data_IF_082209194711
#
_entry.id   IF_082209194711
#
_cell.length_a   1.000
_cell.length_b   1.000
_cell.length_c   1.000
_cell.angle_alpha   90.00
_cell.angle_beta   90.00
_cell.angle_gamma   90.00
#
_symmetry.space_group_name_H-M   'P 1'
#
loop_
_entity.id
_entity.type
_entity.pdbx_description
1 polymer ?
#
# COMPACT_ATOMS: atom_id res chain seq x y z
N UNK A 1 38.19 1.89 7.41
CA UNK A 1 38.05 0.69 8.05
C UNK A 1 37.29 0.51 9.24
N UNK A 2 36.09 0.35 9.63
CA UNK A 2 35.52 -0.96 10.39
C UNK A 2 34.54 -1.40 9.84
N UNK A 3 34.78 -2.96 9.74
CA UNK A 3 33.72 -3.97 8.41
C UNK A 3 32.61 -4.11 9.39
N UNK A 4 31.34 -3.99 8.58
CA UNK A 4 30.20 -4.47 9.00
C UNK A 4 30.00 -5.38 8.80
N UNK A 5 29.90 -5.85 10.49
CA UNK A 5 29.12 -7.15 11.15
C UNK A 5 27.67 -7.11 11.03
N UNK A 6 26.93 -7.24 10.12
CA UNK A 6 25.32 -7.32 9.66
C UNK A 6 25.55 -8.60 10.52
N UNK A 7 25.39 -8.81 11.85
CA UNK A 7 24.73 -10.28 12.35
C UNK A 7 23.25 -10.96 11.63
N UNK A 8 23.75 -11.23 10.49
CA UNK A 8 22.02 -12.07 10.08
C UNK A 8 21.90 -13.21 11.05
N UNK A 9 20.67 -12.60 11.58
CA UNK A 9 20.10 -13.73 12.39
C UNK A 9 19.77 -14.67 11.74
N UNK A 10 19.94 -16.61 12.23
CA UNK A 10 19.31 -17.23 11.70
C UNK A 10 18.44 -17.68 12.21
N UNK A 11 17.58 -18.21 11.43
CA UNK A 11 16.23 -18.79 12.22
C UNK A 11 15.83 -19.92 11.48
N UNK A 12 15.21 -20.96 12.20
CA UNK A 12 15.02 -22.50 12.18
C UNK A 12 13.48 -22.59 11.80
N UNK A 13 13.00 -23.27 10.29
CA UNK A 13 11.51 -23.32 10.12
C UNK A 13 11.66 -24.68 10.52
N UNK A 14 10.47 -25.39 11.05
CA UNK A 14 9.77 -26.93 11.10
C UNK A 14 9.36 -27.82 10.35
N UNK A 15 9.51 -28.33 9.49
CA UNK A 15 9.12 -28.87 8.26
C UNK A 15 8.84 -30.22 8.55
N UNK A 16 7.89 -31.44 8.91
CA UNK A 16 7.25 -32.60 8.85
C UNK A 16 8.70 -33.21 9.72
N UNK A 17 8.97 -33.09 10.41
CA UNK A 17 10.35 -33.62 11.19
C UNK A 17 11.93 -32.96 11.26
N UNK A 18 11.97 -32.48 10.06
CA UNK A 18 13.12 -31.79 9.79
C UNK A 18 13.18 -30.12 10.00
N UNK A 19 14.01 -29.94 10.59
CA UNK A 19 14.66 -28.40 10.97
C UNK A 19 15.66 -27.57 9.95
N UNK A 20 14.97 -26.95 9.31
CA UNK A 20 15.60 -26.02 8.17
C UNK A 20 15.83 -24.50 8.75
N UNK A 21 17.75 -24.28 8.81
CA UNK A 21 18.16 -22.83 8.99
C UNK A 21 18.10 -22.41 8.10
N UNK A 22 17.69 -21.03 7.48
CA UNK A 22 17.63 -20.47 6.41
C UNK A 22 18.26 -18.50 6.90
N UNK A 23 19.24 -18.45 6.13
CA UNK A 23 19.54 -16.62 6.55
C UNK A 23 18.57 -15.85 5.79
N UNK A 24 18.56 -14.83 6.78
CA UNK A 24 17.88 -13.63 7.01
C UNK A 24 18.64 -12.06 6.47
N UNK A 25 18.02 -11.82 5.23
CA UNK A 25 18.38 -10.65 4.41
C UNK A 25 17.68 -9.21 4.75
N UNK A 26 18.64 -8.36 4.78
CA UNK A 26 18.07 -7.34 5.18
C UNK A 26 17.15 -6.82 3.90
N UNK A 27 16.40 -6.01 3.18
CA UNK A 27 15.81 -5.64 2.27
C UNK A 27 15.20 -4.02 2.62
N UNK A 28 16.04 -2.81 1.63
CA UNK A 28 14.95 -1.23 1.72
C UNK A 28 13.85 -2.13 1.58
N UNK A 29 12.72 -0.32 1.40
CA UNK A 29 11.70 -0.53 0.95
C UNK A 29 11.22 -0.62 -0.36
N UNK A 30 11.37 -2.36 -1.00
CA UNK A 30 10.57 -2.33 -1.64
C UNK A 30 9.41 -2.87 -1.52
N UNK A 31 8.25 -1.80 -2.62
CA UNK A 31 6.79 -1.70 -2.32
C UNK A 31 6.31 -3.10 -2.69
N UNK A 32 5.91 -4.04 -1.54
CA UNK A 32 4.89 -5.25 -1.88
C UNK A 32 3.62 -4.69 -2.44
N UNK A 33 3.55 -4.77 -3.70
CA UNK A 33 1.41 -4.47 -3.93
C UNK A 33 0.78 -5.88 -3.04
N UNK A 34 -0.27 -4.89 -2.28
CA UNK A 34 -1.20 -5.07 -2.10
C UNK A 34 -2.24 -5.34 -3.25
N UNK A 35 -2.18 -6.37 -3.77
CA UNK A 35 -3.33 -6.55 -4.49
C UNK A 35 -4.65 -7.45 -4.32
N UNK A 36 -5.94 -6.75 -3.70
CA UNK A 36 -6.87 -7.64 -3.78
C UNK A 36 -7.02 -8.69 -5.24
N UNK A 37 -7.72 -9.99 -4.77
CA UNK A 37 -8.46 -10.43 -6.14
C UNK A 37 -9.35 -9.62 -6.34
N UNK A 38 -8.97 -9.50 -7.47
CA UNK A 38 -10.51 -9.04 -8.75
C UNK A 38 -10.88 -10.23 -9.08
N UNK A 39 -11.98 -11.15 -8.51
CA UNK A 39 -12.85 -12.36 -9.12
C UNK A 39 -13.83 -11.33 -10.63
N UNK A 40 -14.23 -12.34 -11.08
CA UNK A 40 -15.38 -12.27 -11.95
C UNK A 40 -16.59 -11.98 -11.35
N UNK A 41 -17.14 -10.87 -12.20
CA UNK A 41 -18.63 -10.91 -11.47
C UNK A 41 -19.29 -12.48 -10.86
N UNK A 42 -20.04 -12.96 -9.89
CA UNK A 42 -21.10 -13.37 -9.62
C UNK A 42 -21.85 -13.72 -10.80
N UNK A 43 -21.49 -14.85 -11.38
CA UNK A 43 -22.97 -15.59 -12.07
C UNK A 43 -23.26 -16.48 -11.34
N UNK A 44 -24.49 -16.69 -10.92
CA UNK A 44 -25.18 -17.56 -10.35
C UNK A 44 -24.75 -18.66 -10.78
N UNK A 45 -23.99 -19.71 -10.46
CA UNK A 45 -23.76 -20.99 -10.69
C UNK A 45 -24.85 -22.11 -9.46
N UNK A 46 -25.75 -23.10 -10.44
CA UNK A 46 -26.81 -23.72 -9.90
C UNK A 46 -25.96 -24.60 -8.76
N UNK A 47 -27.01 -24.94 -7.73
CA UNK A 47 -26.54 -26.22 -6.71
C UNK A 47 -25.99 -27.65 -7.26
N UNK A 48 -25.52 -27.59 -8.50
CA UNK A 48 -24.55 -29.16 -8.43
C UNK A 48 -23.61 -29.43 -7.63
N UNK A 49 -23.58 -30.52 -7.28
CA UNK A 49 -22.87 -31.09 -5.91
C UNK A 49 -21.44 -30.80 -6.29
N UNK A 50 -20.00 -29.89 -5.72
CA UNK A 50 -19.11 -29.91 -6.40
C UNK A 50 -18.37 -31.42 -5.77
N UNK A 51 -17.92 -32.19 -6.85
CA UNK A 51 -16.96 -33.31 -6.99
C UNK A 51 -15.99 -32.83 -6.48
N UNK A 52 -15.29 -33.40 -4.84
CA UNK A 52 -14.38 -32.66 -4.38
C UNK A 52 -13.07 -34.38 -4.23
N UNK A 53 -13.94 -34.76 -5.09
CA UNK A 53 -12.72 -36.48 -5.26
C UNK A 53 -11.73 -36.16 -5.71
N UNK A 54 -11.94 -35.01 -7.04
CA UNK A 54 -10.75 -35.10 -7.88
C UNK A 54 -10.10 -33.57 -7.89
N UNK A 55 -9.87 -33.16 -7.09
CA UNK A 55 -9.73 -31.25 -6.93
C UNK A 55 -8.19 -31.47 -7.10
N UNK A 56 -7.00 -32.29 -6.86
CA UNK A 56 -5.90 -32.50 -7.33
C UNK A 56 -5.52 -32.13 -8.84
N UNK A 57 -6.37 -33.03 -9.50
CA UNK A 57 -6.73 -33.21 -10.97
C UNK A 57 -6.78 -31.72 -11.46
N UNK A 58 -7.91 -31.11 -11.13
CA UNK A 58 -8.54 -29.75 -11.10
C UNK A 58 -7.63 -28.70 -10.84
N UNK A 59 -7.03 -28.53 -10.11
CA UNK A 59 -5.63 -27.64 -9.47
C UNK A 59 -4.63 -27.78 -10.47
N UNK A 60 -4.60 -29.06 -11.44
CA UNK A 60 -2.91 -28.98 -12.56
C UNK A 60 -3.81 -29.38 -13.70
N UNK A 61 -5.00 -29.08 -14.13
CA UNK A 61 -5.59 -28.93 -15.32
C UNK A 61 -4.53 -27.66 -16.19
N UNK A 62 -4.46 -28.19 -17.38
CA UNK A 62 -3.29 -26.62 -18.41
C UNK A 62 -3.92 -25.41 -18.23
N UNK A 63 -5.51 -25.38 -18.28
CA UNK A 63 -6.34 -23.84 -18.63
C UNK A 63 -5.95 -23.04 -16.96
N UNK A 64 -6.35 -23.79 -16.00
CA UNK A 64 -5.88 -23.44 -14.46
C UNK A 64 -4.45 -22.87 -14.08
N UNK A 65 -3.62 -23.93 -14.33
CA UNK A 65 -1.92 -23.90 -14.34
C UNK A 65 -1.99 -22.49 -15.09
N UNK A 66 -2.35 -21.88 -16.89
CA UNK A 66 -2.40 -20.90 -17.67
C UNK A 66 -2.67 -19.72 -16.60
N UNK A 67 -3.72 -20.01 -16.21
CA UNK A 67 -4.25 -18.51 -15.06
C UNK A 67 -3.23 -18.44 -13.88
N UNK A 68 -2.75 -19.22 -13.65
CA UNK A 68 -2.04 -19.53 -12.12
C UNK A 68 -0.69 -19.04 -12.70
N UNK A 69 0.15 -19.12 -13.80
CA UNK A 69 1.28 -18.57 -14.89
C UNK A 69 1.11 -17.03 -15.05
N UNK A 70 -0.04 -16.80 -15.72
CA UNK A 70 -0.40 -15.42 -15.63
C UNK A 70 -0.26 -14.57 -14.66
N UNK A 71 -1.00 -14.97 -13.51
CA UNK A 71 -0.71 -14.34 -12.48
C UNK A 71 0.22 -14.00 -11.50
N UNK A 72 0.98 -15.21 -11.37
CA UNK A 72 2.36 -14.95 -10.75
C UNK A 72 3.51 -14.19 -11.65
N UNK A 73 3.46 -14.42 -12.62
CA UNK A 73 4.69 -13.54 -13.29
C UNK A 73 3.49 -11.14 -13.18
N UNK A 74 2.44 -11.70 -13.65
CA UNK A 74 2.05 -10.08 -13.60
C UNK A 74 2.14 -9.61 -12.06
N UNK A 75 2.24 -10.77 -10.74
CA UNK A 75 2.27 -10.03 -9.69
C UNK A 75 4.52 -9.54 -9.76
N UNK A 76 5.09 -10.01 -10.06
CA UNK A 76 6.00 -9.17 -10.46
C UNK A 76 7.02 -9.74 -9.22
N UNK A 77 6.98 -10.71 -8.45
CA UNK A 77 7.61 -11.00 -6.99
C UNK A 77 8.94 -11.42 -7.21
N UNK A 78 9.60 -11.26 -6.65
CA UNK A 78 11.40 -11.32 -6.17
C UNK A 78 11.02 -12.47 -6.00
N UNK A 79 12.69 -13.68 -6.47
CA UNK A 79 12.97 -14.94 -6.39
C UNK A 79 12.44 -15.94 -4.99
N UNK A 80 12.65 -16.98 -4.56
CA UNK A 80 12.77 -17.69 -3.87
C UNK A 80 14.26 -17.96 -3.42
N UNK A 81 14.43 -19.07 -2.64
CA UNK A 81 16.08 -19.56 -2.15
C UNK A 81 16.46 -19.81 -3.20
N UNK A 82 15.91 -20.33 -4.40
CA UNK A 82 16.74 -20.90 -5.57
C UNK A 82 17.34 -20.11 -6.48
N UNK A 83 17.14 -18.28 -6.05
CA UNK A 83 17.49 -17.66 -6.77
C UNK A 83 16.52 -17.52 -7.97
N UNK A 84 15.65 -18.27 -8.90
CA UNK A 84 15.07 -18.41 -10.14
C UNK A 84 14.17 -17.03 -9.89
N UNK A 85 14.51 -16.43 -10.83
CA UNK A 85 13.60 -14.91 -11.45
C UNK A 85 12.59 -15.25 -11.81
N UNK A 86 10.93 -14.47 -11.98
CA UNK A 86 9.56 -14.23 -12.76
C UNK A 86 9.84 -14.87 -13.96
N UNK A 87 10.88 -14.06 -14.80
CA UNK A 87 11.20 -13.99 -16.13
C UNK A 87 11.47 -16.01 -16.81
N UNK A 88 11.81 -16.23 -16.05
CA UNK A 88 12.83 -17.81 -15.83
C UNK A 88 11.56 -18.89 -15.93
N UNK A 89 10.29 -18.47 -15.27
CA UNK A 89 9.53 -19.35 -14.65
C UNK A 89 8.77 -19.92 -15.84
N UNK A 90 8.94 -19.57 -17.07
CA UNK A 90 7.84 -19.38 -18.27
C UNK A 90 8.90 -21.05 -19.47
N UNK A 91 9.98 -21.05 -19.08
CA UNK A 91 10.93 -22.00 -19.89
C UNK A 91 11.49 -23.24 -18.98
N UNK A 92 11.41 -22.87 -17.57
CA UNK A 92 11.70 -23.94 -16.43
C UNK A 92 10.39 -24.43 -16.65
N UNK A 93 9.29 -24.06 -16.59
CA UNK A 93 7.88 -24.96 -16.26
C UNK A 93 7.95 -25.27 -17.78
N UNK A 94 8.45 -25.26 -18.66
CA UNK A 94 8.06 -26.24 -20.01
C UNK A 94 9.10 -27.14 -19.82
N UNK A 95 10.39 -27.14 -19.63
CA UNK A 95 11.09 -28.16 -19.55
C UNK A 95 11.29 -29.55 -18.28
N UNK A 96 10.46 -28.92 -17.34
CA UNK A 96 10.10 -29.70 -16.15
C UNK A 96 8.96 -30.04 -15.87
N UNK A 97 7.59 -29.46 -16.46
CA UNK A 97 6.27 -29.83 -16.04
C UNK A 97 5.55 -30.86 -15.94
N UNK A 98 6.17 -32.10 -16.73
CA UNK A 98 6.19 -33.05 -16.31
C UNK A 98 6.11 -34.45 -15.06
N UNK A 99 7.58 -33.72 -15.13
CA UNK A 99 8.11 -34.22 -13.92
C UNK A 99 7.60 -33.59 -12.32
N UNK A 100 7.25 -32.01 -12.61
CA UNK A 100 6.66 -31.81 -11.55
C UNK A 100 4.82 -31.89 -11.20
N UNK A 101 4.36 -32.25 -12.50
CA UNK A 101 2.93 -33.01 -12.18
C UNK A 101 2.78 -34.20 -11.68
N UNK A 102 3.73 -35.16 -12.09
CA UNK A 102 4.23 -36.60 -11.84
C UNK A 102 4.39 -36.99 -9.91
N UNK A 103 4.93 -35.89 -10.17
CA UNK A 103 5.44 -35.81 -8.18
C UNK A 103 4.17 -34.86 -7.52
N UNK A 104 3.64 -34.06 -8.40
CA UNK A 104 2.57 -33.75 -7.07
C UNK A 104 1.21 -34.50 -7.28
N UNK A 105 0.64 -35.91 -8.38
CA UNK A 105 -0.02 -36.31 -8.28
C UNK A 105 0.29 -37.58 -7.14
N UNK A 106 1.89 -38.03 -7.29
CA UNK A 106 1.76 -39.07 -6.59
C UNK A 106 2.06 -38.65 -4.87
N UNK A 107 1.77 -37.75 -5.06
CA UNK A 107 2.20 -36.91 -3.54
C UNK A 107 4.02 -36.65 -2.92
N UNK A 108 4.70 -37.01 -3.81
CA UNK A 108 6.15 -37.09 -3.66
C UNK A 108 6.78 -35.61 -3.87
N UNK A 109 6.00 -34.56 -4.14
CA UNK A 109 6.25 -33.20 -3.98
C UNK A 109 6.63 -32.72 -2.98
N UNK A 110 7.82 -32.72 -2.70
CA UNK A 110 8.01 -31.60 -1.54
C UNK A 110 8.56 -29.89 -1.74
N UNK A 111 8.08 -29.09 -1.33
CA UNK A 111 8.06 -27.39 -1.69
C UNK A 111 9.16 -27.09 -0.92
N UNK A 112 9.81 -26.17 -1.73
CA UNK A 112 11.13 -25.61 -1.05
C UNK A 112 10.82 -25.13 0.01
N UNK A 113 11.61 -24.39 1.19
CA UNK A 113 11.82 -23.20 2.20
C UNK A 113 11.83 -21.63 1.52
N UNK A 114 11.03 -21.49 1.99
CA UNK A 114 11.03 -20.21 1.80
C UNK A 114 11.81 -18.72 2.07
N UNK A 115 12.40 -18.03 1.22
CA UNK A 115 13.19 -17.44 1.90
C UNK A 115 12.89 -16.14 2.42
N UNK A 116 13.54 -15.78 3.77
CA UNK A 116 13.56 -14.56 5.09
C UNK A 116 13.77 -13.33 4.47
N UNK A 117 13.10 -12.30 4.26
CA UNK A 117 13.20 -10.81 4.07
C UNK A 117 12.35 -10.32 4.68
N UNK A 118 13.18 -9.27 5.60
CA UNK A 118 12.83 -8.19 6.50
C UNK A 118 12.47 -7.20 5.51
N UNK A 119 10.90 -6.60 6.60
CA UNK A 119 10.11 -5.46 5.63
C UNK A 119 9.74 -4.70 7.05
N UNK A 120 10.16 -3.19 7.09
CA UNK A 120 9.62 -1.79 7.97
C UNK A 120 7.88 -2.11 8.01
N UNK A 121 7.38 -2.29 9.19
CA UNK A 121 6.28 -1.90 9.28
C UNK A 121 5.82 -0.26 9.19
N UNK A 122 4.80 0.14 8.62
CA UNK A 122 4.42 1.33 9.49
C UNK A 122 4.87 1.89 10.75
N UNK A 123 4.35 1.24 11.72
CA UNK A 123 4.62 1.35 13.24
C UNK A 123 5.87 1.14 13.44
N UNK A 124 7.20 0.94 12.35
CA UNK A 124 8.30 1.20 12.73
C UNK A 124 8.73 -0.54 13.28
N UNK A 125 8.30 -1.30 13.60
CA UNK A 125 8.74 -2.81 14.18
C UNK A 125 8.56 -3.59 12.37
N UNK A 126 9.52 -4.61 12.55
CA UNK A 126 9.68 -5.16 11.26
C UNK A 126 8.85 -6.55 11.27
N UNK A 127 8.74 -6.68 9.70
CA UNK A 127 7.87 -8.24 9.12
C UNK A 127 8.65 -8.70 8.63
N UNK A 128 8.83 -9.85 8.82
CA UNK A 128 9.45 -11.52 8.54
C UNK A 128 8.94 -11.63 7.43
N UNK A 129 9.02 -11.91 5.92
CA UNK A 129 7.74 -12.16 5.07
C UNK A 129 9.16 -13.89 4.38
N UNK A 130 8.10 -14.67 4.81
CA UNK A 130 8.48 -15.89 3.68
C UNK A 130 7.93 -15.95 2.19
N UNK A 131 9.26 -15.48 1.51
CA UNK A 131 8.36 -15.63 -0.09
C UNK A 131 9.38 -16.80 -0.92
N UNK A 132 8.14 -17.90 -1.11
CA UNK A 132 8.03 -19.11 -2.07
C UNK A 132 8.69 -19.00 -3.43
N UNK A 133 9.42 -20.05 -3.68
CA UNK A 133 10.34 -20.37 -5.10
C UNK A 133 8.99 -19.63 -6.17
N UNK A 134 9.36 -19.35 -7.12
CA UNK A 134 8.62 -18.74 -8.27
C UNK A 134 8.03 -20.07 -8.39
N UNK A 135 8.24 -21.38 -8.69
CA UNK A 135 7.19 -23.06 -8.72
C UNK A 135 6.31 -22.88 -7.61
N UNK A 136 6.77 -22.81 -6.20
CA UNK A 136 5.81 -22.89 -5.44
C UNK A 136 5.24 -22.19 -4.82
N UNK A 137 4.93 -20.61 -6.23
CA UNK A 137 3.76 -19.74 -5.67
C UNK A 137 2.99 -20.19 -7.31
N UNK A 138 3.27 -20.81 -8.22
CA UNK A 138 2.61 -20.94 -9.17
C UNK A 138 1.39 -21.82 -8.70
N UNK A 139 2.02 -23.28 -7.97
CA UNK A 139 1.04 -24.42 -7.25
C UNK A 139 0.57 -23.44 -6.48
N UNK A 140 0.60 -22.98 -5.91
CA UNK A 140 -0.32 -22.20 -4.40
C UNK A 140 -1.27 -21.87 -5.26
N UNK A 141 -1.12 -20.84 -6.05
CA UNK A 141 -2.06 -19.86 -7.25
C UNK A 141 -3.01 -21.13 -7.70
N UNK A 142 -2.58 -21.86 -8.18
CA UNK A 142 -3.71 -22.78 -9.01
C UNK A 142 -4.09 -23.58 -7.84
N UNK A 143 -4.08 -23.93 -6.64
CA UNK A 143 -4.58 -24.65 -5.77
C UNK A 143 -5.53 -23.20 -5.14
N UNK A 144 -5.21 -22.47 -4.97
CA UNK A 144 -5.98 -21.09 -4.27
C UNK A 144 -6.92 -20.62 -5.05
N UNK A 145 -7.20 -20.84 -6.55
CA UNK A 145 -7.99 -21.11 -7.66
C UNK A 145 -9.38 -21.86 -7.62
N UNK A 146 -8.52 -23.34 -7.24
CA UNK A 146 -9.95 -24.27 -6.73
C UNK A 146 -10.38 -24.47 -5.62
N UNK A 147 -9.37 -23.77 -4.79
CA UNK A 147 -10.48 -23.71 -2.98
C UNK A 147 -11.36 -22.83 -3.35
N UNK A 148 -10.72 -21.54 -3.86
CA UNK A 148 -12.06 -20.52 -3.83
C UNK A 148 -13.05 -20.49 -3.99
N UNK A 149 -13.11 -21.34 -5.24
CA UNK A 149 -14.64 -21.67 -5.57
C UNK A 149 -15.59 -22.70 -4.78
N UNK A 150 -14.59 -23.60 -3.82
CA UNK A 150 -15.56 -24.12 -2.82
C UNK A 150 -15.44 -23.04 -1.22
N UNK A 151 -14.82 -22.54 -0.95
CA UNK A 151 -15.02 -21.83 0.29
C UNK A 151 -15.81 -20.55 -0.09
N UNK A 152 -15.38 -19.33 -1.08
CA UNK A 152 -16.20 -18.50 -1.04
C UNK A 152 -17.50 -18.02 -0.49
N UNK A 153 -18.26 -19.08 -1.46
CA UNK A 153 -19.99 -19.34 -1.18
C UNK A 153 -20.20 -19.65 0.10
N UNK A 154 -19.26 -20.74 0.92
CA UNK A 154 -19.52 -20.71 2.21
C UNK A 154 -18.82 -19.33 3.23
N UNK A 155 -18.62 -18.32 3.10
CA UNK A 155 -18.22 -17.16 3.72
C UNK A 155 -19.42 -16.74 4.13
N UNK A 156 -19.47 -16.32 5.33
CA UNK A 156 -20.74 -15.28 5.92
C UNK A 156 -20.47 -13.78 5.21
N UNK A 157 -21.80 -13.51 4.57
CA UNK A 157 -21.90 -12.30 3.96
C UNK A 157 -21.41 -11.35 4.89
N UNK A 158 -21.55 -11.01 6.25
CA UNK A 158 -20.99 -10.08 6.98
C UNK A 158 -19.36 -10.54 7.86
N UNK A 159 -18.49 -11.56 6.49
CA UNK A 159 -17.61 -11.44 7.04
C UNK A 159 -16.48 -10.38 6.38
N UNK A 160 -16.10 -9.70 7.89
CA UNK A 160 -15.83 -7.87 7.73
C UNK A 160 -15.56 -7.34 9.12
N UNK A 161 -15.30 -8.19 9.82
CA UNK A 161 -15.27 -8.23 11.74
C UNK A 161 -15.26 -7.12 12.74
N UNK A 162 -15.81 -6.38 13.41
CA UNK A 162 -16.82 -7.49 14.25
C UNK A 162 -17.87 -6.62 15.17
N UNK A 163 -19.48 -7.21 15.30
CA UNK A 163 -20.52 -5.67 15.80
C UNK A 163 -20.66 -6.17 17.41
N UNK A 164 -21.69 -5.42 18.07
CA UNK A 164 -21.42 -5.11 19.15
C UNK A 164 -22.48 -4.73 20.10
N UNK A 165 -23.06 -5.27 21.33
CA UNK A 165 -24.04 -4.47 22.43
C UNK A 165 -23.55 -4.89 24.17
N UNK A 166 -23.56 -3.51 24.42
CA UNK A 166 -23.44 -3.17 26.33
C UNK A 166 -23.45 -3.98 27.66
N UNK A 167 -22.66 -3.18 28.01
CA UNK A 167 -22.71 -3.31 29.94
C UNK A 167 -21.30 -4.94 30.26
N UNK A 168 -20.70 -5.00 28.65
CA UNK A 168 -19.71 -5.82 28.50
C UNK A 168 -18.77 -6.24 27.41
N UNK A 169 -17.99 -4.25 27.80
CA UNK A 169 -16.82 -4.33 27.06
C UNK A 169 -15.83 -5.34 27.61
N UNK A 170 -15.38 -5.19 28.61
CA UNK A 170 -14.07 -6.49 29.65
C UNK A 170 -14.84 -7.91 28.87
N UNK A 171 -16.03 -8.21 29.35
CA UNK A 171 -16.44 -9.11 28.88
C UNK A 171 -16.77 -9.90 27.43
N UNK A 172 -17.02 -9.11 26.93
CA UNK A 172 -17.06 -9.09 25.63
C UNK A 172 -15.28 -9.55 24.87
N UNK A 173 -14.61 -8.38 24.72
CA UNK A 173 -13.12 -8.59 25.03
C UNK A 173 -13.00 -10.02 25.48
N UNK A 174 -12.68 -9.91 26.56
CA UNK A 174 -12.33 -11.67 27.38
C UNK A 174 -13.09 -12.46 26.60
N UNK A 175 -14.58 -12.76 26.23
CA UNK A 175 -15.32 -13.70 25.70
C UNK A 175 -14.62 -13.89 24.13
N UNK A 176 -14.44 -12.99 23.40
CA UNK A 176 -13.61 -13.03 21.80
C UNK A 176 -12.20 -13.56 22.18
N UNK A 177 -11.77 -13.29 23.12
CA UNK A 177 -10.00 -13.46 23.30
C UNK A 177 -9.86 -15.16 23.72
N UNK A 178 -10.84 -15.62 24.63
CA UNK A 178 -11.05 -16.84 24.74
C UNK A 178 -11.50 -17.77 23.75
N UNK A 179 -12.32 -16.78 22.68
CA UNK A 179 -12.85 -18.07 21.68
C UNK A 179 -11.58 -18.13 20.59
N UNK A 180 -10.81 -16.63 20.16
CA UNK A 180 -9.74 -16.87 19.53
C UNK A 180 -8.50 -17.49 20.12
N UNK A 181 -8.12 -17.48 21.21
CA UNK A 181 -7.30 -18.30 21.96
C UNK A 181 -7.38 -20.00 21.75
N UNK A 182 -8.47 -19.83 22.56
CA UNK A 182 -8.92 -21.76 22.93
C UNK A 182 -9.52 -22.67 21.92
N UNK A 183 -10.36 -21.57 20.93
CA UNK A 183 -10.69 -22.82 19.72
C UNK A 183 -10.20 -22.44 18.66
N UNK A 184 -9.55 -21.18 18.34
CA UNK A 184 -8.83 -20.96 17.27
C UNK A 184 -7.50 -20.91 16.91
N UNK A 185 -6.97 -21.34 18.39
CA UNK A 185 -5.81 -21.07 18.70
C UNK A 185 -4.55 -20.33 18.01
N UNK A 186 -5.24 -19.34 18.14
CA UNK A 186 -4.85 -17.67 17.91
C UNK A 186 -4.60 -16.28 18.56
N UNK A 187 -3.48 -16.04 18.79
CA UNK A 187 -2.77 -14.90 19.78
C UNK A 187 -3.53 -13.65 19.68
N UNK A 188 -4.42 -12.81 20.91
CA UNK A 188 -4.97 -11.71 20.20
C UNK A 188 -3.96 -10.49 20.67
N UNK A 189 -3.52 -9.45 19.87
CA UNK A 189 -2.40 -8.41 20.28
C UNK A 189 -3.52 -7.15 21.15
N UNK A 190 -3.37 -7.81 22.33
CA UNK A 190 -4.18 -6.37 23.44
C UNK A 190 -4.02 -5.41 23.29
N UNK A 191 -2.48 -5.01 22.57
CA UNK A 191 -2.50 -3.21 22.51
C UNK A 191 -3.04 -2.63 20.93
N UNK A 192 -3.88 -3.82 20.35
CA UNK A 192 -4.15 -3.20 19.03
C UNK A 192 -5.94 -3.23 19.20
N UNK A 193 -6.20 -4.33 20.02
CA UNK A 193 -7.46 -4.81 20.14
C UNK A 193 -7.91 -4.15 21.47
N UNK A 194 -9.49 -2.90 21.17
CA UNK A 194 -10.14 -2.73 22.29
C UNK A 194 -11.46 -2.31 21.84
N UNK A 195 -12.10 -2.33 23.12
CA UNK A 195 -13.49 -1.73 23.20
C UNK A 195 -13.79 -0.38 22.94
N UNK A 196 -13.52 0.48 22.43
CA UNK A 196 -14.18 1.82 22.29
C UNK A 196 -14.68 2.62 21.84
N UNK A 197 -15.17 3.70 21.22
CA UNK A 197 -16.11 4.94 20.62
C UNK A 197 -15.27 4.24 19.19
N UNK A 198 -16.30 4.63 18.09
CA UNK A 198 -15.58 4.29 16.83
C UNK A 198 -15.42 5.41 16.29
N UNK A 199 -15.31 6.54 16.89
CA UNK A 199 -14.65 7.94 16.49
C UNK A 199 -13.34 8.42 17.21
N UNK A 200 -12.87 7.27 18.58
CA UNK A 200 -11.27 7.14 18.74
C UNK A 200 -10.64 6.33 18.06
N UNK A 201 -11.28 5.53 17.25
CA UNK A 201 -10.68 4.51 16.54
C UNK A 201 -10.61 4.37 15.36
N UNK A 202 -9.27 3.91 14.35
CA UNK A 202 -8.81 3.92 13.52
C UNK A 202 -9.06 2.77 12.90
N UNK A 203 -10.03 2.88 12.15
CA UNK A 203 -10.26 1.23 11.44
C UNK A 203 -9.94 1.59 9.70
N UNK A 204 -9.06 0.17 8.65
CA UNK A 204 -8.56 0.53 7.57
C UNK A 204 -8.48 1.89 7.00
N UNK A 205 -7.89 2.80 8.28
CA UNK A 205 -7.23 4.10 8.07
C UNK A 205 -8.37 5.52 7.64
N UNK A 206 -9.37 4.78 8.20
CA UNK A 206 -10.43 5.73 8.12
C UNK A 206 -11.31 5.86 10.19
N UNK A 207 -11.88 6.98 10.16
CA UNK A 207 -12.26 7.01 11.89
C UNK A 207 -13.88 7.71 11.24
N UNK A 208 -14.79 7.45 12.45
CA UNK A 208 -16.17 7.66 12.48
C UNK A 208 -16.39 9.46 13.16
N UNK A 209 -17.32 10.18 12.86
CA UNK A 209 -18.04 11.36 13.43
C UNK A 209 -19.16 11.42 13.51
N UNK A 210 -19.86 11.60 14.78
CA UNK A 210 -21.62 11.55 15.17
C UNK A 210 -21.55 13.06 14.37
N UNK A 211 -22.74 12.63 13.26
CA UNK A 211 -23.62 14.23 12.67
C UNK A 211 -24.75 14.32 13.34
N UNK A 212 -25.75 14.83 12.88
CA UNK A 212 -26.99 15.39 13.06
C UNK A 212 -27.75 13.54 12.22
N UNK A 213 -27.50 13.72 10.95
CA UNK A 213 -27.79 12.45 10.46
C UNK A 213 -27.40 10.98 11.05
N UNK A 214 -26.54 10.72 11.61
CA UNK A 214 -25.76 9.48 11.91
C UNK A 214 -24.25 9.66 12.10
N UNK A 215 -24.18 8.25 12.12
CA UNK A 215 -22.49 8.05 12.12
C UNK A 215 -21.83 8.33 11.04
N UNK A 216 -20.98 8.94 10.59
CA UNK A 216 -20.04 9.68 9.48
C UNK A 216 -18.86 9.25 8.87
N UNK A 217 -18.50 9.00 8.27
CA UNK A 217 -17.03 8.28 8.00
C UNK A 217 -15.86 9.81 7.46
N UNK A 218 -14.67 9.77 8.25
CA UNK A 218 -13.77 10.34 8.44
C UNK A 218 -12.53 9.80 7.84
N UNK A 219 -11.52 10.51 7.12
CA UNK A 219 -10.16 9.70 7.22
C UNK A 219 -9.47 10.28 8.69
N UNK A 220 -8.88 9.11 9.06
CA UNK A 220 -8.43 9.08 10.56
C UNK A 220 -6.84 10.23 10.36
N UNK A 221 -6.57 10.55 11.06
CA UNK A 221 -5.51 11.93 11.55
C UNK A 221 -4.13 11.10 11.19
N UNK A 222 -3.72 9.72 11.65
CA UNK A 222 -2.61 9.06 11.31
C UNK A 222 -2.18 8.66 9.58
N UNK A 223 -3.62 8.59 8.75
CA UNK A 223 -3.81 8.57 7.60
C UNK A 223 -3.48 9.85 6.58
N UNK A 224 -3.49 10.83 7.32
CA UNK A 224 -3.49 11.89 6.85
C UNK A 224 -1.94 12.28 7.02
N UNK A 225 -1.22 11.72 8.15
CA UNK A 225 0.20 12.19 8.48
C UNK A 225 0.75 11.73 7.75
N UNK A 226 0.50 10.46 7.00
CA UNK A 226 1.46 9.32 6.12
C UNK A 226 1.04 9.88 4.75
N UNK A 227 0.33 10.45 4.45
CA UNK A 227 0.04 11.10 2.78
C UNK A 227 0.42 12.41 3.30
N UNK A 228 0.62 13.60 4.26
CA UNK A 228 1.24 14.19 4.29
C UNK A 228 3.02 13.72 4.08
N UNK A 229 3.69 12.77 4.78
CA UNK A 229 4.86 12.71 4.84
C UNK A 229 5.11 12.12 3.50
N UNK A 230 4.58 11.47 2.58
CA UNK A 230 4.71 10.94 1.02
C UNK A 230 4.76 12.05 0.23
N UNK A 231 3.78 13.10 0.57
CA UNK A 231 4.00 14.39 -0.17
C UNK A 231 5.37 15.24 -0.40
N UNK A 232 5.89 14.85 1.53
CA UNK A 232 7.16 16.07 1.81
C UNK A 232 8.09 15.24 1.12
N UNK A 233 8.69 13.86 0.41
CA UNK A 233 9.56 13.49 -0.42
C UNK A 233 9.56 13.95 -1.56
N UNK A 234 8.57 14.01 -2.82
CA UNK A 234 8.51 14.70 -3.75
C UNK A 234 8.17 16.53 -3.49
N UNK A 235 8.26 16.89 -2.07
CA UNK A 235 8.11 18.36 -1.70
C UNK A 235 9.10 18.85 -1.26
N UNK A 236 10.38 18.16 -0.55
CA UNK A 236 11.49 18.67 -0.43
C UNK A 236 12.30 19.54 -1.24
N UNK A 237 12.00 20.91 -1.03
CA UNK A 237 12.88 21.96 -1.47
C UNK A 237 14.58 21.62 -2.06
N UNK A 238 15.05 20.61 -1.57
CA UNK A 238 16.37 20.25 -1.23
C UNK A 238 16.89 19.32 -1.65
N UNK A 239 15.75 18.54 -2.78
CA UNK A 239 15.98 17.70 -3.72
C UNK A 239 16.16 18.20 -5.44
N UNK A 240 17.52 17.55 -5.75
CA UNK A 240 17.46 18.05 -7.39
C UNK A 240 16.89 17.32 -8.70
N UNK A 241 15.02 17.68 -7.90
CA UNK A 241 14.43 17.01 -9.81
C UNK A 241 13.66 18.00 -9.63
N UNK A 242 13.31 18.09 -11.12
CA UNK A 242 12.48 19.06 -12.21
C UNK A 242 10.97 19.04 -11.24
N UNK A 243 10.46 20.23 -11.65
CA UNK A 243 9.41 20.80 -11.12
C UNK A 243 8.31 20.00 -11.71
N UNK A 244 8.44 19.58 -13.02
CA UNK A 244 7.33 18.83 -13.88
C UNK A 244 7.57 17.55 -13.38
N UNK A 245 8.28 16.36 -13.03
CA UNK A 245 8.57 15.35 -12.21
C UNK A 245 7.80 15.24 -10.99
N UNK A 246 8.10 16.80 -10.14
CA UNK A 246 7.60 16.90 -9.21
C UNK A 246 5.76 16.64 -8.99
N UNK A 247 5.31 17.55 -10.13
CA UNK A 247 4.22 17.37 -10.49
C UNK A 247 3.44 16.29 -11.02
N UNK A 248 4.10 15.67 -11.52
CA UNK A 248 3.86 14.10 -11.68
C UNK A 248 3.84 13.07 -11.19
N UNK A 249 4.69 13.07 -10.01
CA UNK A 249 4.90 12.16 -9.05
C UNK A 249 3.19 12.60 -7.84
N UNK A 250 3.48 14.36 -8.02
CA UNK A 250 2.33 14.45 -6.22
C UNK A 250 0.94 14.39 -7.24
N UNK A 251 0.65 14.13 -8.64
CA UNK A 251 -0.75 13.95 -9.06
C UNK A 251 -0.83 12.34 -9.07
N UNK A 252 0.17 11.30 -9.42
CA UNK A 252 0.39 9.75 -9.06
C UNK A 252 -0.55 9.48 -7.62
N UNK A 253 0.09 9.95 -6.55
CA UNK A 253 -0.37 9.71 -5.31
C UNK A 253 -1.24 10.39 -4.57
N UNK A 254 -2.09 11.62 -5.14
CA UNK A 254 -3.02 12.33 -4.76
C UNK A 254 -4.21 11.70 -5.53
N UNK A 255 -4.58 10.84 -6.62
CA UNK A 255 -5.09 10.07 -7.55
C UNK A 255 -5.49 8.79 -6.34
N UNK A 256 -4.37 8.15 -6.16
CA UNK A 256 -4.37 7.10 -5.88
C UNK A 256 -4.67 7.09 -4.45
N UNK A 257 -4.65 8.18 -3.68
CA UNK A 257 -5.03 8.69 -2.22
C UNK A 257 -6.08 9.29 -2.70
N UNK A 258 -7.00 9.98 -3.31
CA UNK A 258 -8.21 10.08 -3.62
C UNK A 258 -9.21 8.94 -3.75
N UNK A 259 -8.61 7.75 -4.69
CA UNK A 259 -9.93 6.50 -4.87
C UNK A 259 -9.66 5.88 -4.27
N UNK A 260 -9.13 6.20 -3.19
CA UNK A 260 -9.40 5.03 -2.07
C UNK A 260 -10.15 5.40 -0.48
N UNK A 261 -9.85 7.22 -0.40
CA UNK A 261 -10.44 7.77 0.57
C UNK A 261 -11.81 8.34 0.02
N UNK A 262 -11.97 8.85 -0.78
CA UNK A 262 -12.80 9.32 -1.22
C UNK A 262 -14.31 8.90 -0.84
N UNK A 263 -14.48 8.25 -0.72
CA UNK A 263 -15.51 7.33 0.30
C UNK A 263 -16.03 7.88 1.35
N UNK A 264 -15.19 8.88 2.19
CA UNK A 264 -14.85 9.44 3.57
C UNK A 264 -15.28 10.87 2.74
N UNK A 265 -16.40 12.04 3.84
CA UNK A 265 -16.86 12.92 3.72
C UNK A 265 -14.99 13.79 4.37
N UNK A 266 -14.68 14.59 3.53
CA UNK A 266 -13.47 14.79 3.43
C UNK A 266 -13.01 16.21 3.22
N UNK A 267 -14.36 16.93 2.36
CA UNK A 267 -13.90 17.90 1.63
C UNK A 267 -13.33 19.32 1.68
N UNK A 268 -13.51 19.53 3.03
CA UNK A 268 -12.82 20.63 3.91
C UNK A 268 -11.21 20.45 4.49
N UNK A 269 -11.24 18.85 4.63
CA UNK A 269 -9.62 18.73 4.51
C UNK A 269 -8.66 18.37 3.93
N UNK A 270 -9.47 18.01 2.70
CA UNK A 270 -8.75 18.34 1.28
C UNK A 270 -8.58 19.09 0.70
N UNK A 271 -9.53 20.47 1.11
CA UNK A 271 -8.73 21.82 0.82
C UNK A 271 -7.83 22.30 1.16
N UNK A 272 -7.80 21.64 3.15
CA UNK A 272 -6.55 22.43 3.83
C UNK A 272 -5.16 21.56 3.29
N UNK A 273 -5.97 20.47 2.67
CA UNK A 273 -4.35 19.90 2.31
C UNK A 273 -3.70 20.21 0.83
N UNK A 274 -4.45 20.60 -0.15
CA UNK A 274 -4.81 21.20 -1.46
C UNK A 274 -3.80 22.51 -0.86
N UNK A 275 -4.38 23.61 -0.08
CA UNK A 275 -3.54 24.75 0.38
C UNK A 275 -1.79 24.47 1.11
N UNK A 276 -2.16 23.33 1.60
CA UNK A 276 -0.69 23.19 1.96
C UNK A 276 0.55 22.36 0.82
N UNK A 277 0.19 21.50 0.24
CA UNK A 277 0.39 21.20 -0.70
C UNK A 277 0.88 22.16 -1.89
N UNK A 278 -0.04 23.49 -2.34
CA UNK A 278 0.57 24.58 -3.00
C UNK A 278 1.28 25.67 -2.57
N UNK A 279 1.46 25.69 -1.26
CA UNK A 279 2.13 26.72 -0.56
C UNK A 279 3.74 25.63 -0.56
N UNK A 280 3.91 24.53 -0.37
CA UNK A 280 4.91 23.52 -0.59
C UNK A 280 5.93 23.80 -2.01
N UNK A 281 4.80 23.52 -3.02
CA UNK A 281 5.06 24.19 -4.63
C UNK A 281 5.89 25.47 -4.55
N UNK A 282 5.43 26.11 -3.98
CA UNK A 282 5.84 27.45 -3.95
C UNK A 282 7.51 28.06 -3.40
N UNK A 283 7.69 26.92 -2.19
CA UNK A 283 8.61 27.08 -1.79
C UNK A 283 9.70 26.14 -2.19
N UNK A 284 9.04 25.15 -3.22
CA UNK A 284 10.08 24.71 -4.52
C UNK A 284 10.40 25.10 -5.00
N UNK A 285 9.46 26.04 -5.72
CA UNK A 285 9.72 27.38 -7.10
C UNK A 285 10.72 27.75 -6.48
N UNK A 286 10.34 29.06 -5.31
CA UNK A 286 11.54 29.96 -5.10
C UNK A 286 12.71 29.79 -4.44
N UNK A 287 13.03 28.32 -3.99
CA UNK A 287 14.21 28.20 -3.99
C UNK A 287 15.28 27.62 -5.37
N UNK A 288 14.34 27.03 -6.48
CA UNK A 288 14.94 26.61 -7.57
C UNK A 288 15.38 28.10 -8.12
N UNK A 289 14.35 29.10 -8.05
CA UNK A 289 15.32 30.51 -8.99
C UNK A 289 16.93 31.22 -8.21
N UNK A 290 17.17 30.42 -6.91
CA UNK A 290 18.27 30.56 -6.23
C UNK A 290 18.70 32.33 -6.44
N UNK A 291 19.40 32.39 -7.29
CA UNK A 291 19.54 33.83 -7.60
C UNK A 291 18.54 34.97 -7.19
N UNK A 292 19.47 36.10 -6.94
CA UNK A 292 18.10 37.58 -6.55
C UNK A 292 17.61 37.81 -8.05
N UNK A 293 18.86 37.46 -8.85
CA UNK A 293 18.54 38.27 -10.46
C UNK A 293 17.48 37.46 -11.16
N UNK A 294 17.41 35.99 -10.96
CA UNK A 294 16.44 35.29 -11.32
C UNK A 294 15.13 34.99 -10.96
N UNK A 295 14.96 35.49 -9.42
CA UNK A 295 13.66 35.54 -8.94
C UNK A 295 13.07 36.86 -9.26
N UNK A 296 14.15 38.15 -9.33
CA UNK A 296 13.37 39.29 -10.29
C UNK A 296 12.68 39.53 -11.61
N UNK A 297 13.68 38.53 -12.70
CA UNK A 297 13.32 38.15 -13.72
C UNK A 297 11.98 37.14 -13.74
N UNK A 298 11.75 36.43 -13.29
CA UNK A 298 10.93 35.50 -12.79
C UNK A 298 9.36 36.29 -12.53
N UNK A 299 9.50 36.67 -11.40
CA UNK A 299 8.38 37.64 -10.69
C UNK A 299 7.81 38.88 -11.76
N UNK A 300 8.78 39.44 -12.73
CA UNK A 300 8.45 40.71 -13.65
C UNK A 300 7.76 39.40 -14.66
N UNK A 301 8.36 38.35 -15.37
CA UNK A 301 7.50 37.54 -16.19
C UNK A 301 6.37 37.26 -16.17
N UNK A 302 5.81 37.10 -14.57
CA UNK A 302 4.78 36.63 -13.98
C UNK A 302 3.77 38.25 -13.73
N UNK A 303 4.14 39.34 -14.12
CA UNK A 303 3.27 40.40 -14.06
C UNK A 303 3.56 40.67 -12.97
N UNK A 304 4.73 41.23 -12.16
CA UNK A 304 5.25 41.63 -10.65
C UNK A 304 5.94 43.28 -11.26
N UNK A 305 5.79 44.26 -10.34
CA UNK A 305 6.48 45.19 -10.69
C UNK A 305 8.27 45.00 -10.79
N UNK A 306 8.79 45.55 -11.37
CA UNK A 306 9.92 45.96 -11.23
C UNK A 306 10.92 46.01 -9.79
N UNK A 307 9.95 46.98 -9.17
CA UNK A 307 10.52 47.20 -7.61
C UNK A 307 10.02 45.96 -6.95
N UNK A 308 8.71 45.42 -6.50
CA UNK A 308 8.27 44.89 -5.83
C UNK A 308 8.99 43.33 -6.03
N UNK A 309 9.15 43.25 -7.17
CA UNK A 309 10.32 41.84 -7.54
C UNK A 309 11.50 41.77 -6.87
N UNK A 310 12.21 43.03 -6.99
CA UNK A 310 13.56 43.77 -6.39
C UNK A 310 13.42 43.56 -4.86
N UNK A 311 12.39 44.02 -3.88
CA UNK A 311 12.12 43.73 -3.00
C UNK A 311 12.08 42.68 -2.54
N UNK A 312 10.98 41.67 -2.78
CA UNK A 312 10.77 40.37 -2.46
C UNK A 312 11.99 39.11 -2.98
N UNK A 313 12.80 39.56 -4.17
CA UNK A 313 13.81 38.62 -4.01
C UNK A 313 15.09 38.99 -3.40
N UNK A 314 15.33 40.16 -2.31
CA UNK A 314 15.83 40.12 -1.49
C UNK A 314 15.84 40.11 0.24
N UNK A 315 14.39 39.22 0.37
CA UNK A 315 14.43 39.13 1.43
C UNK A 315 14.69 38.22 2.50
N UNK A 316 15.02 38.34 3.28
CA UNK A 316 15.93 37.84 4.76
C UNK A 316 14.90 36.99 5.50
N UNK A 317 13.66 36.53 4.46
CA UNK A 317 12.62 35.86 5.15
C UNK A 317 13.25 34.23 4.16
N UNK A 318 12.94 33.44 5.79
CA UNK A 318 13.15 31.55 5.16
C UNK A 318 12.13 31.46 4.05
N UNK A 319 12.45 30.44 3.25
CA UNK A 319 11.53 30.16 2.12
C UNK A 319 10.14 29.46 2.42
N UNK A 320 10.09 28.68 3.66
CA UNK A 320 8.74 28.62 4.21
C UNK A 320 7.82 29.71 4.73
N UNK A 321 8.29 30.71 5.39
CA UNK A 321 7.47 32.50 5.20
C UNK A 321 7.30 32.83 3.98
N UNK A 322 8.60 32.97 3.15
CA UNK A 322 8.36 33.62 1.68
C UNK A 322 7.26 32.86 1.57
N UNK A 323 6.94 31.52 0.80
CA UNK A 323 5.96 30.73 0.44
C UNK A 323 4.35 31.06 0.34
N UNK A 324 4.01 31.78 1.63
CA UNK A 324 2.45 32.32 1.92
C UNK A 324 2.79 33.55 1.90
N UNK A 325 3.61 34.34 1.51
CA UNK A 325 3.80 35.92 1.05
C UNK A 325 2.59 36.23 -0.01
N UNK A 326 1.98 37.41 0.08
CA UNK A 326 1.22 37.97 -0.86
C UNK A 326 1.61 38.28 -2.46
N UNK A 327 2.92 38.39 -2.48
CA UNK A 327 3.64 38.77 -3.98
C UNK A 327 3.91 36.88 -4.04
N UNK A 328 3.74 36.41 -3.32
CA UNK A 328 3.77 34.46 -4.19
C UNK A 328 2.36 34.16 -4.24
N UNK A 329 1.95 34.35 -3.41
CA UNK A 329 -0.11 34.24 -3.90
C UNK A 329 -0.35 34.73 -5.51
N UNK A 330 0.12 35.85 -5.46
CA UNK A 330 -0.15 36.56 -6.58
C UNK A 330 0.58 36.37 -7.84
N UNK A 331 1.35 35.87 -7.92
CA UNK A 331 2.26 35.49 -9.00
C UNK A 331 2.25 34.25 -9.30
N UNK A 332 2.50 32.79 -8.23
CA UNK A 332 2.33 31.93 -8.12
C UNK A 332 1.10 31.22 -8.03
N UNK A 333 0.20 31.59 -8.20
CA UNK A 333 -1.21 31.75 -7.76
C UNK A 333 -1.50 30.04 -8.43
N UNK A 334 -2.98 29.91 -8.25
CA UNK A 334 -3.45 28.49 -8.85
C UNK A 334 -3.39 28.16 -10.13
N UNK A 335 -3.70 29.22 -10.96
CA UNK A 335 -3.98 29.27 -12.21
C UNK A 335 -1.89 28.47 -12.45
N UNK A 336 -1.31 29.28 -12.08
CA UNK A 336 0.37 28.74 -12.38
C UNK A 336 0.62 27.56 -12.30
N UNK A 337 -0.13 26.89 -11.09
CA UNK A 337 0.10 25.73 -10.70
C UNK A 337 -0.02 24.77 -11.60
N UNK A 338 -1.46 24.84 -12.13
CA UNK A 338 -2.42 23.90 -12.83
C UNK A 338 -1.52 24.05 -14.29
N UNK A 339 -1.27 25.47 -14.39
CA UNK A 339 -0.51 25.23 -16.01
C UNK A 339 0.78 24.89 -16.07
N UNK A 340 1.43 24.74 -14.59
CA UNK A 340 3.06 23.73 -14.27
C UNK A 340 2.46 21.83 -14.21
N UNK A 341 0.97 21.72 -14.42
CA UNK A 341 0.41 20.42 -14.08
C UNK A 341 0.14 19.97 -13.01
N UNK A 342 -0.12 20.87 -11.57
CA UNK A 342 -0.35 20.35 -10.55
C UNK A 342 -2.06 20.44 -11.15
N UNK A 343 -2.28 19.18 -9.86
CA UNK A 343 -3.86 18.87 -10.04
C UNK A 343 -3.86 19.24 -9.10
N UNK A 344 -5.74 19.86 -8.81
CA UNK A 344 -6.16 19.95 -7.12
C UNK A 344 -6.65 18.54 -6.91
N UNK A 345 -6.45 18.28 -5.42
CA UNK A 345 -7.02 16.99 -4.92
C UNK A 345 -8.76 17.63 -5.04
N UNK A 346 -9.45 18.75 -4.27
CA UNK A 346 -10.77 19.37 -4.20
C UNK A 346 -11.42 18.68 -6.06
N UNK A 347 -10.65 19.34 -7.28
CA UNK A 347 -11.40 19.21 -8.53
C UNK A 347 -11.26 17.27 -8.52
N UNK A 348 -10.42 16.66 -8.21
CA UNK A 348 -10.54 15.30 -8.58
C UNK A 348 -10.97 14.11 -7.71
N UNK A 349 -11.73 14.76 -6.21
CA UNK A 349 -12.83 14.48 -5.36
C UNK A 349 -13.76 14.50 -6.00
N UNK A 350 -14.36 16.08 -6.57
CA UNK A 350 -15.57 16.27 -6.88
C UNK A 350 -15.86 15.70 -8.22
N UNK A 351 -14.58 14.80 -9.19
CA UNK A 351 -15.07 14.71 -10.48
C UNK A 351 -15.44 13.26 -10.39
N UNK A 352 -15.04 12.57 -9.25
CA UNK A 352 -15.56 10.96 -8.83
C UNK A 352 -16.18 10.74 -7.69
N UNK A 353 -16.90 11.70 -7.22
CA UNK A 353 -18.02 11.61 -6.33
C UNK A 353 -18.63 12.91 -5.95
#
# INVERSE_FOLDING_TARGET
>A
MDKSKKLQRKQKTQYRDQVVEVEVELRGKSKVQSNSMVLPNRESVNDAAFDTSRLLEKVLERDNMLLALKRVISNKGSHGVDGMKIDELREHIKKHWHTIKTKLLETKYNPSPVRRVEIPKPDGVVRLLGIPTVQDRLIQQAIAQVLSKIYEPSFSENSFGFRPRRGAKDAIMKSMTRLIENKLKLKVNKNKSAVDLVSKRKFLGFSFYFAKSGAEIRIHEKSIKRFKDKVRVYTNRNTGISIEYRMKKLNQIMRGWINYYGIANAKSKLAELDKWIRRRLRACIWKQWKKISTKVRNLTKLGISKYEARKYANTRKGYWRISNSPILGKSLNNKYLESLGFISLIRTYQMIH
#
